data_IF_702391277521
#
_entry.id   IF_702391277521
#
_cell.length_a   1.000
_cell.length_b   1.000
_cell.length_c   1.000
_cell.angle_alpha   90.00
_cell.angle_beta   90.00
_cell.angle_gamma   90.00
#
_symmetry.space_group_name_H-M   'P 1'
#
loop_
_entity.id
_entity.type
_entity.pdbx_description
1 polymer ?
#
# COMPACT_ATOMS: atom_id res chain seq x y z
N UNK A 1 -62.02 -2.86 -48.65
CA UNK A 1 -62.04 -2.09 -47.42
C UNK A 1 -60.62 -2.76 -46.97
N UNK A 2 -59.51 -2.05 -46.03
CA UNK A 2 -58.48 -2.27 -45.70
C UNK A 2 -58.57 -1.82 -44.27
N UNK A 3 -59.01 -2.68 -42.92
CA UNK A 3 -58.20 -2.46 -42.05
C UNK A 3 -56.90 -2.82 -41.88
N UNK A 4 -56.17 -1.38 -41.38
CA UNK A 4 -54.45 -1.40 -40.51
C UNK A 4 -55.19 -1.33 -39.47
N UNK A 5 -54.82 -3.00 -39.17
CA UNK A 5 -54.77 -3.28 -37.66
C UNK A 5 -53.84 -2.66 -36.92
N UNK A 6 -54.03 -1.34 -36.36
CA UNK A 6 -53.15 -0.63 -35.25
C UNK A 6 -52.85 -1.91 -33.88
N UNK A 7 -51.74 -2.30 -33.40
CA UNK A 7 -51.19 -2.96 -32.34
C UNK A 7 -51.68 -1.88 -31.22
N UNK A 8 -52.13 -2.02 -30.45
CA UNK A 8 -53.05 -1.33 -29.11
C UNK A 8 -51.39 -1.34 -28.22
N UNK A 9 -51.57 -0.56 -27.12
CA UNK A 9 -50.36 0.45 -26.24
C UNK A 9 -49.39 -1.00 -26.22
N UNK A 10 -49.35 -2.13 -25.82
CA UNK A 10 -48.88 -3.28 -25.33
C UNK A 10 -47.92 -4.21 -26.45
N UNK A 11 -48.75 -3.73 -27.80
CA UNK A 11 -47.95 -4.63 -28.80
C UNK A 11 -47.17 -3.59 -29.44
N UNK A 12 -47.29 -2.29 -29.26
CA UNK A 12 -45.84 -1.07 -29.39
C UNK A 12 -45.13 -1.35 -28.43
N UNK A 13 -45.37 -1.66 -27.11
CA UNK A 13 -44.60 -1.68 -26.36
C UNK A 13 -43.04 -3.11 -26.68
N UNK A 14 -44.20 -3.95 -26.98
CA UNK A 14 -43.41 -5.40 -27.28
C UNK A 14 -42.49 -5.57 -28.25
N UNK A 15 -43.01 -4.65 -29.42
CA UNK A 15 -42.12 -4.49 -31.15
C UNK A 15 -41.30 -3.83 -30.31
N UNK A 16 -40.65 -2.73 -29.56
CA UNK A 16 -39.91 -1.78 -28.70
C UNK A 16 -38.83 -2.52 -28.32
N UNK A 17 -39.44 -3.79 -27.67
CA UNK A 17 -38.71 -4.68 -26.33
C UNK A 17 -37.71 -5.32 -27.69
N UNK A 18 -38.51 -5.78 -28.40
CA UNK A 18 -37.93 -6.75 -29.40
C UNK A 18 -36.94 -6.49 -30.37
N UNK A 19 -37.50 -4.80 -30.98
CA UNK A 19 -36.91 -4.07 -31.63
C UNK A 19 -34.98 -3.65 -30.67
N UNK A 20 -35.16 -3.26 -29.66
CA UNK A 20 -34.36 -3.10 -28.71
C UNK A 20 -33.36 -4.23 -28.65
N UNK A 21 -33.78 -5.55 -28.40
CA UNK A 21 -32.93 -6.48 -27.88
C UNK A 21 -32.42 -7.11 -29.25
N UNK A 22 -32.82 -6.66 -30.57
CA UNK A 22 -32.26 -7.12 -31.76
C UNK A 22 -31.16 -6.13 -32.25
N UNK A 23 -31.43 -5.54 -31.74
CA UNK A 23 -30.20 -4.27 -31.92
C UNK A 23 -29.04 -4.58 -30.75
N UNK A 24 -29.25 -4.96 -29.76
CA UNK A 24 -28.02 -5.22 -28.64
C UNK A 24 -27.18 -6.34 -29.47
N UNK A 25 -28.20 -7.71 -29.27
CA UNK A 25 -27.44 -8.78 -29.89
C UNK A 25 -26.49 -8.45 -31.22
N UNK A 26 -27.65 -7.28 -32.33
CA UNK A 26 -26.35 -6.98 -33.64
C UNK A 26 -24.72 -6.23 -32.77
N UNK A 27 -24.99 -5.53 -31.54
CA UNK A 27 -23.89 -5.07 -31.59
C UNK A 27 -23.01 -5.69 -30.56
N UNK A 28 -23.51 -6.65 -30.02
CA UNK A 28 -22.60 -7.93 -29.45
C UNK A 28 -21.38 -9.14 -30.28
N UNK A 29 -22.71 -9.11 -31.60
CA UNK A 29 -22.10 -9.76 -32.70
C UNK A 29 -20.93 -9.12 -33.70
N UNK A 30 -21.00 -8.08 -33.26
CA UNK A 30 -20.58 -6.72 -33.89
C UNK A 30 -19.16 -6.79 -33.29
N UNK A 31 -19.17 -6.62 -31.53
CA UNK A 31 -18.32 -6.55 -30.91
C UNK A 31 -17.35 -8.14 -30.99
N UNK A 32 -17.85 -9.40 -31.22
CA UNK A 32 -17.53 -10.63 -31.35
C UNK A 32 -16.50 -10.78 -32.26
N UNK A 33 -16.87 -10.14 -33.40
CA UNK A 33 -16.53 -9.97 -34.93
C UNK A 33 -15.11 -9.40 -35.21
N UNK A 34 -14.89 -8.15 -34.36
CA UNK A 34 -13.75 -7.57 -33.62
C UNK A 34 -13.06 -7.95 -33.04
N UNK A 35 -13.02 -9.11 -32.15
CA UNK A 35 -12.48 -9.49 -31.11
C UNK A 35 -11.38 -10.81 -32.19
N UNK A 36 -10.78 -10.40 -32.59
CA UNK A 36 -8.72 -11.19 -33.17
C UNK A 36 -9.04 -12.50 -32.11
N UNK A 37 -8.89 -13.69 -32.24
CA UNK A 37 -7.97 -15.00 -31.29
C UNK A 37 -6.79 -14.19 -31.15
N UNK A 38 -6.03 -14.34 -30.06
CA UNK A 38 -4.81 -13.91 -29.55
C UNK A 38 -4.65 -15.17 -30.74
N UNK A 39 -3.33 -15.10 -31.04
CA UNK A 39 -2.14 -15.44 -31.82
C UNK A 39 -1.65 -16.80 -30.98
N UNK A 40 -1.91 -17.96 -31.81
CA UNK A 40 -1.25 -19.65 -30.97
C UNK A 40 -0.82 -19.46 -30.32
N UNK A 41 -0.17 -18.91 -29.03
CA UNK A 41 1.80 -19.63 -28.64
C UNK A 41 1.89 -20.01 -29.45
N UNK A 42 3.06 -19.88 -30.52
CA UNK A 42 4.15 -20.58 -31.11
C UNK A 42 4.85 -21.35 -29.86
N UNK A 43 5.16 -22.03 -29.37
CA UNK A 43 5.83 -23.01 -28.50
C UNK A 43 7.09 -22.10 -27.97
N UNK A 44 7.15 -21.70 -26.61
CA UNK A 44 8.44 -21.68 -26.19
C UNK A 44 9.00 -22.76 -26.53
N UNK A 45 10.84 -22.39 -26.75
CA UNK A 45 11.28 -23.87 -26.96
C UNK A 45 11.42 -24.36 -24.84
N UNK A 46 10.95 -25.49 -24.82
CA UNK A 46 11.02 -25.80 -23.03
C UNK A 46 12.66 -25.54 -22.57
N UNK A 47 12.55 -24.78 -21.08
CA UNK A 47 13.38 -25.00 -20.88
C UNK A 47 13.95 -26.62 -20.21
N UNK A 48 14.52 -27.06 -20.97
CA UNK A 48 15.57 -28.40 -20.58
C UNK A 48 16.36 -27.80 -19.23
N UNK A 49 15.27 -28.35 -18.53
CA UNK A 49 16.18 -28.49 -16.71
C UNK A 49 17.38 -29.69 -17.19
N UNK A 50 18.28 -29.56 -17.19
CA UNK A 50 19.41 -30.26 -17.09
C UNK A 50 19.53 -30.72 -16.13
N UNK A 51 19.07 -31.18 -15.12
CA UNK A 51 19.66 -32.22 -13.61
C UNK A 51 21.72 -32.51 -13.46
N UNK A 52 22.01 -31.51 -13.07
CA UNK A 52 23.15 -31.64 -12.30
C UNK A 52 23.64 -32.42 -11.60
N UNK A 53 23.38 -33.64 -11.77
CA UNK A 53 24.47 -34.79 -10.97
C UNK A 53 24.89 -34.33 -9.55
N UNK A 54 24.85 -34.42 -8.44
CA UNK A 54 25.37 -33.58 -7.41
C UNK A 54 27.21 -34.34 -7.50
N UNK A 55 28.19 -33.78 -7.63
CA UNK A 55 29.33 -34.00 -6.96
C UNK A 55 29.38 -34.39 -5.73
N UNK A 56 30.68 -35.37 -5.19
CA UNK A 56 30.43 -35.90 -4.19
C UNK A 56 31.15 -34.92 -3.07
N UNK A 57 30.50 -35.03 -1.88
CA UNK A 57 30.74 -33.49 -1.06
C UNK A 57 32.41 -34.22 -0.37
N UNK A 58 33.35 -33.56 -0.16
CA UNK A 58 34.53 -33.44 0.54
C UNK A 58 34.07 -33.49 1.79
N UNK A 59 34.78 -34.17 3.12
CA UNK A 59 34.48 -34.27 3.82
C UNK A 59 34.66 -33.17 5.25
N UNK A 60 33.18 -32.77 5.67
CA UNK A 60 33.33 -31.60 6.92
C UNK A 60 34.67 -31.61 7.88
N UNK A 61 35.07 -30.43 8.30
CA UNK A 61 35.81 -30.78 9.02
C UNK A 61 35.31 -30.88 10.59
N UNK A 62 36.04 -31.69 11.74
CA UNK A 62 35.23 -32.00 13.06
C UNK A 62 35.19 -30.63 13.97
N UNK A 63 34.13 -31.11 14.58
CA UNK A 63 33.57 -29.76 15.90
C UNK A 63 34.75 -30.16 16.92
N UNK A 64 34.93 -29.21 17.01
CA UNK A 64 35.95 -28.56 18.52
C UNK A 64 35.19 -28.37 19.31
N UNK A 65 35.55 -29.05 20.61
CA UNK A 65 34.84 -28.93 22.26
C UNK A 65 34.29 -28.12 23.14
N UNK A 66 32.87 -27.63 23.04
CA UNK A 66 32.48 -26.92 23.54
C UNK A 66 32.77 -26.54 24.96
N UNK A 67 32.96 -25.31 25.32
CA UNK A 67 33.03 -25.04 26.52
C UNK A 67 31.95 -24.97 27.77
N UNK A 68 32.10 -24.97 28.40
CA UNK A 68 31.19 -25.47 29.59
C UNK A 68 30.45 -24.20 30.08
N UNK A 69 29.19 -25.00 29.97
CA UNK A 69 27.98 -23.71 31.71
C UNK A 69 28.66 -23.83 32.48
N UNK A 70 28.76 -22.96 32.97
CA UNK A 70 28.38 -22.81 34.86
C UNK A 70 27.10 -22.28 35.86
N UNK A 71 26.92 -22.92 36.55
CA UNK A 71 25.47 -23.48 37.14
C UNK A 71 24.46 -22.22 37.72
N UNK A 72 23.57 -21.69 37.05
CA UNK A 72 22.72 -21.04 37.51
C UNK A 72 22.40 -21.50 39.01
N UNK A 73 22.46 -20.48 39.99
CA UNK A 73 22.14 -20.72 41.93
C UNK A 73 20.42 -20.93 41.38
N UNK A 74 19.78 -21.90 42.60
CA UNK A 74 18.83 -21.90 42.84
C UNK A 74 18.91 -21.68 44.30
N UNK A 75 17.93 -20.60 44.96
CA UNK A 75 17.19 -20.86 46.31
C UNK A 75 16.31 -19.35 46.49
N UNK A 76 15.38 -19.57 47.30
CA UNK A 76 14.29 -20.39 47.65
C UNK A 76 12.85 -20.17 47.94
N UNK A 77 11.32 -20.78 47.24
CA UNK A 77 10.38 -20.48 47.98
C UNK A 77 9.83 -21.41 48.87
N UNK A 78 9.52 -20.52 50.10
CA UNK A 78 9.04 -21.46 51.18
C UNK A 78 8.00 -21.83 51.46
N UNK A 79 7.63 -22.90 51.75
CA UNK A 79 6.97 -24.30 52.64
C UNK A 79 4.96 -23.54 52.96
N UNK A 80 4.31 -24.58 51.96
CA UNK A 80 3.37 -25.11 52.78
C UNK A 80 2.63 -25.01 54.37
N UNK A 81 1.22 -24.47 54.30
CA UNK A 81 0.65 -25.48 55.33
C UNK A 81 -1.01 -25.39 55.03
N UNK A 82 -1.80 -26.77 55.14
CA UNK A 82 -2.81 -26.99 54.02
C UNK A 82 -4.25 -27.14 55.55
N UNK A 83 -5.09 -26.72 55.17
CA UNK A 83 -6.14 -26.95 55.80
C UNK A 83 -8.10 -27.00 54.66
N UNK A 84 -8.81 -27.96 54.62
CA UNK A 84 -8.77 -29.10 54.87
C UNK A 84 -10.44 -29.64 54.50
N UNK A 85 -10.66 -30.94 54.01
CA UNK A 85 -11.68 -31.16 53.31
C UNK A 85 -13.19 -31.64 54.25
N UNK A 86 -14.52 -30.99 53.43
CA UNK A 86 -15.67 -31.96 53.47
C UNK A 86 -16.28 -31.13 53.47
N UNK A 87 -17.90 -31.59 52.73
CA UNK A 87 -18.00 -32.68 51.88
C UNK A 87 -18.45 -32.14 50.59
N UNK A 88 -18.61 -32.89 49.81
CA UNK A 88 -19.67 -32.84 48.29
C UNK A 88 -21.09 -32.34 48.57
N UNK A 89 -21.77 -31.70 48.17
CA UNK A 89 -23.27 -31.81 47.37
C UNK A 89 -23.11 -31.41 46.00
N UNK A 90 -23.76 -32.20 45.63
CA UNK A 90 -24.27 -32.87 44.11
C UNK A 90 -24.60 -31.95 42.92
N UNK A 91 -24.12 -31.84 42.08
CA UNK A 91 -24.40 -31.31 41.34
C UNK A 91 -25.98 -30.65 40.30
N UNK A 92 -26.42 -29.49 39.68
CA UNK A 92 -26.34 -30.34 38.35
C UNK A 92 -25.72 -29.71 36.87
N UNK A 93 -25.48 -30.36 36.01
CA UNK A 93 -24.16 -30.07 35.03
C UNK A 93 -24.93 -28.96 33.94
N UNK A 94 -24.94 -27.93 34.10
CA UNK A 94 -25.44 -26.97 33.06
C UNK A 94 -24.36 -27.37 31.26
N UNK A 95 -25.27 -27.77 30.68
CA UNK A 95 -25.36 -27.92 29.17
C UNK A 95 -23.88 -27.04 28.52
N UNK A 96 -23.85 -27.17 27.21
CA UNK A 96 -22.31 -26.20 26.89
C UNK A 96 -23.41 -25.37 26.33
N UNK A 97 -23.05 -24.05 26.21
CA UNK A 97 -23.59 -22.98 25.34
C UNK A 97 -22.72 -23.22 24.32
N UNK A 98 -23.55 -23.08 22.79
CA UNK A 98 -22.70 -23.23 21.95
C UNK A 98 -22.20 -21.81 21.20
N UNK A 99 -20.26 -22.42 21.45
CA UNK A 99 -19.40 -20.80 21.31
C UNK A 99 -20.14 -20.68 19.92
N UNK A 100 -20.37 -19.41 19.48
CA UNK A 100 -20.89 -18.82 18.25
C UNK A 100 -19.74 -17.80 17.95
N UNK A 101 -19.20 -18.12 16.71
CA UNK A 101 -18.27 -17.65 16.47
C UNK A 101 -17.80 -16.56 16.13
N UNK A 102 -17.13 -15.32 16.16
CA UNK A 102 -17.42 -14.08 16.20
C UNK A 102 -17.67 -13.37 15.24
N UNK A 103 -19.08 -13.08 14.41
CA UNK A 103 -19.62 -12.10 13.42
C UNK A 103 -18.86 -10.88 14.11
N UNK A 104 -18.29 -10.29 13.49
CA UNK A 104 -18.14 -9.08 14.24
C UNK A 104 -16.79 -8.10 13.87
N UNK A 105 -16.21 -8.35 13.11
CA UNK A 105 -15.10 -6.91 12.81
C UNK A 105 -16.04 -6.46 11.32
N UNK A 106 -16.49 -5.72 11.66
CA UNK A 106 -17.72 -3.88 10.97
C UNK A 106 -16.64 -4.24 9.43
N UNK A 107 -17.06 -4.46 8.73
CA UNK A 107 -16.01 -3.72 7.33
C UNK A 107 -16.23 -2.03 7.96
N UNK A 108 -15.24 -1.43 7.74
CA UNK A 108 -14.63 -0.17 8.05
C UNK A 108 -15.49 0.13 6.34
N UNK A 109 -16.24 0.47 5.91
CA UNK A 109 -16.18 1.00 5.10
C UNK A 109 -15.91 2.56 5.05
N UNK A 110 -15.06 2.79 4.87
CA UNK A 110 -14.53 4.15 4.64
C UNK A 110 -14.85 4.84 3.25
N UNK A 111 -16.04 5.29 3.12
CA UNK A 111 -15.98 6.65 2.23
C UNK A 111 -15.03 7.51 2.56
N UNK A 112 -14.52 8.24 1.29
CA UNK A 112 -12.89 8.46 1.32
C UNK A 112 -13.30 9.64 2.92
N UNK A 113 -12.76 9.15 3.94
CA UNK A 113 -12.54 10.49 5.09
C UNK A 113 -11.45 11.53 4.37
N UNK A 114 -10.95 11.65 3.13
CA UNK A 114 -10.04 12.77 3.13
C UNK A 114 -10.76 13.48 1.62
N UNK A 115 -10.83 14.73 1.43
CA UNK A 115 -10.68 15.47 0.40
C UNK A 115 -9.26 15.50 0.30
N UNK A 116 -9.18 15.12 -1.64
CA UNK A 116 -7.91 15.11 -1.83
C UNK A 116 -7.75 15.95 -3.49
N UNK A 117 -6.89 16.80 -3.36
CA UNK A 117 -6.91 17.81 -4.64
C UNK A 117 -5.77 17.16 -5.39
N UNK A 118 -5.62 16.59 -6.63
CA UNK A 118 -4.56 15.87 -7.02
C UNK A 118 -3.57 16.66 -7.81
N UNK A 119 -2.38 17.01 -6.98
CA UNK A 119 -0.99 17.75 -7.50
C UNK A 119 -0.94 17.73 -8.66
N UNK A 120 -0.53 19.03 -9.10
CA UNK A 120 0.46 19.23 -10.86
C UNK A 120 1.64 18.68 -10.43
N UNK A 121 1.63 17.80 -11.95
CA UNK A 121 2.87 17.07 -12.58
C UNK A 121 4.51 17.91 -11.74
N UNK A 122 5.41 17.37 -11.41
CA UNK A 122 6.28 17.78 -10.58
C UNK A 122 7.46 16.88 -10.54
N UNK A 123 8.85 17.68 -10.93
CA UNK A 123 10.12 16.51 -10.85
C UNK A 123 10.14 17.63 -9.50
N UNK A 124 11.23 16.68 -8.21
CA UNK A 124 11.74 17.47 -6.89
C UNK A 124 12.82 16.18 -6.96
N UNK A 125 13.85 17.18 -6.65
CA UNK A 125 15.28 16.85 -6.66
C UNK A 125 15.36 17.11 -5.28
N UNK A 126 16.41 16.19 -4.58
CA UNK A 126 16.81 16.03 -3.02
C UNK A 126 18.55 15.84 -2.87
N UNK A 127 19.05 16.47 -1.71
CA UNK A 127 20.25 16.34 -1.60
C UNK A 127 19.77 15.33 -0.21
N UNK A 128 20.61 14.41 0.15
CA UNK A 128 20.83 13.48 0.63
C UNK A 128 21.83 13.34 1.57
N UNK A 129 21.50 13.36 3.47
CA UNK A 129 22.59 13.79 4.42
C UNK A 129 21.80 12.39 5.19
N UNK A 130 23.47 12.01 6.00
CA UNK A 130 23.31 11.45 6.94
C UNK A 130 24.08 12.47 8.27
N UNK A 131 24.10 11.77 9.56
CA UNK A 131 25.22 12.69 10.42
C UNK A 131 26.67 13.19 10.34
N UNK A 132 27.28 12.10 9.14
CA UNK A 132 28.55 12.89 8.76
C UNK A 132 28.78 13.44 7.79
N UNK A 133 27.79 14.10 6.86
CA UNK A 133 27.59 14.94 5.81
C UNK A 133 26.73 14.04 4.68
N UNK A 134 26.98 14.52 3.58
CA UNK A 134 26.21 14.43 2.30
C UNK A 134 26.59 13.09 1.68
N UNK A 135 25.39 12.24 1.31
CA UNK A 135 25.49 11.11 0.90
C UNK A 135 24.79 10.58 -0.41
N UNK A 136 24.61 11.89 -1.07
CA UNK A 136 24.09 11.52 -2.58
C UNK A 136 22.68 12.34 -2.59
N UNK A 137 21.79 12.14 -3.49
CA UNK A 137 20.73 12.50 -4.42
C UNK A 137 20.05 11.81 -4.23
N UNK A 138 18.29 12.36 -4.42
CA UNK A 138 17.09 11.68 -4.51
C UNK A 138 16.31 12.28 -5.22
N UNK A 139 15.34 11.18 -5.76
CA UNK A 139 14.73 12.25 -7.25
C UNK A 139 12.78 11.37 -6.80
N UNK A 140 12.14 12.24 -6.52
CA UNK A 140 10.74 12.18 -6.57
C UNK A 140 10.10 13.17 -8.00
N UNK A 141 9.95 11.87 -9.18
CA UNK A 141 8.67 12.67 -10.14
C UNK A 141 7.20 12.23 -10.64
N UNK A 142 6.61 13.07 -10.64
CA UNK A 142 5.01 12.85 -10.77
C UNK A 142 4.72 13.40 -12.02
N UNK A 143 4.29 13.01 -12.43
CA UNK A 143 3.46 12.94 -13.53
C UNK A 143 1.96 13.16 -13.73
N UNK A 144 0.70 13.22 -14.22
CA UNK A 144 -0.48 13.42 -14.23
C UNK A 144 -0.84 14.06 -15.14
N UNK A 145 -2.09 13.50 -15.82
CA UNK A 145 -3.30 14.30 -16.60
C UNK A 145 -4.45 15.16 -15.88
N UNK A 146 -4.53 14.45 -14.58
CA UNK A 146 -5.70 14.91 -13.44
C UNK A 146 -6.60 13.41 -13.57
N UNK A 147 -6.48 11.99 -14.77
CA UNK A 147 -7.09 11.08 -14.90
C UNK A 147 -6.18 10.16 -14.06
N UNK A 148 -5.14 9.74 -15.06
CA UNK A 148 -4.02 9.25 -14.53
C UNK A 148 -2.44 9.61 -14.06
N UNK A 149 -1.78 8.77 -13.55
CA UNK A 149 -0.57 9.23 -13.24
C UNK A 149 0.84 8.05 -13.08
N UNK A 150 1.89 8.67 -13.37
CA UNK A 150 2.98 7.89 -12.92
C UNK A 150 3.93 8.88 -12.02
N UNK A 151 4.37 7.48 -11.05
CA UNK A 151 4.98 8.42 -9.82
C UNK A 151 6.61 7.37 -9.91
N UNK A 152 7.36 7.91 -9.92
CA UNK A 152 8.78 7.41 -9.80
C UNK A 152 9.72 7.81 -8.63
N UNK A 153 10.25 7.58 -7.65
CA UNK A 153 10.98 7.55 -5.93
C UNK A 153 11.69 6.89 -6.33
N UNK A 154 13.17 7.88 -6.10
CA UNK A 154 14.06 7.11 -5.90
C UNK A 154 14.98 7.89 -4.30
N UNK A 155 15.05 7.19 -3.28
CA UNK A 155 15.62 8.27 -2.49
C UNK A 155 15.48 6.90 -1.25
N UNK A 156 15.62 7.79 0.06
CA UNK A 156 15.54 7.22 1.57
C UNK A 156 14.63 6.35 1.74
N UNK A 157 13.36 6.09 1.14
CA UNK A 157 12.07 5.57 1.08
C UNK A 157 12.43 4.17 0.52
N UNK A 158 13.21 4.14 -0.44
CA UNK A 158 13.79 3.27 -1.45
C UNK A 158 13.17 3.44 -2.50
N UNK A 159 13.62 2.57 -3.96
CA UNK A 159 13.12 3.22 -5.19
C UNK A 159 12.06 2.54 -5.74
N UNK A 160 10.84 3.47 -6.08
CA UNK A 160 9.55 2.61 -6.11
C UNK A 160 9.08 3.41 -7.24
N UNK A 161 8.49 2.27 -8.11
CA UNK A 161 7.69 3.22 -9.42
C UNK A 161 5.93 2.79 -9.04
N UNK A 162 5.21 3.98 -9.61
CA UNK A 162 3.60 3.39 -9.10
C UNK A 162 2.83 4.16 -10.33
N UNK A 163 1.94 3.33 -10.59
CA UNK A 163 0.61 3.82 -11.55
C UNK A 163 -0.36 3.65 -11.25
N UNK A 164 -1.50 4.36 -11.54
CA UNK A 164 -2.81 4.36 -11.28
C UNK A 164 -3.78 5.51 -12.00
N UNK A 165 -4.56 6.17 -10.87
CA UNK A 165 -5.54 6.92 -11.33
C UNK A 165 -6.38 7.66 -10.40
N UNK A 166 -7.69 8.02 -10.16
CA UNK A 166 -8.18 8.81 -9.56
C UNK A 166 -9.39 8.16 -9.18
N UNK A 167 -9.87 8.44 -7.61
CA UNK A 167 -11.18 8.12 -7.27
C UNK A 167 -11.55 8.95 -6.55
N UNK A 168 -12.61 8.49 -5.70
CA UNK A 168 -13.64 8.89 -4.60
C UNK A 168 -12.57 9.16 -3.59
N UNK A 169 -11.10 8.49 -3.47
CA UNK A 169 -10.94 9.00 -2.47
C UNK A 169 -9.75 9.20 -2.77
N UNK A 170 -9.44 9.93 -3.88
CA UNK A 170 -8.16 10.65 -4.28
C UNK A 170 -7.10 9.74 -5.01
N UNK A 171 -5.89 9.51 -4.57
CA UNK A 171 -5.11 8.86 -5.53
C UNK A 171 -5.81 7.24 -5.40
N UNK A 172 -5.54 7.19 -6.79
CA UNK A 172 -5.90 5.21 -6.52
C UNK A 172 -4.90 4.84 -7.45
N UNK A 173 -3.99 4.06 -6.55
CA UNK A 173 -2.84 3.15 -7.24
C UNK A 173 -3.26 1.81 -7.87
N UNK A 174 -2.69 1.47 -9.32
CA UNK A 174 -3.04 -0.24 -9.54
C UNK A 174 -2.13 -0.79 -9.46
N UNK A 175 -0.85 -0.30 -10.19
CA UNK A 175 1.07 -0.78 -9.32
C UNK A 175 1.67 -0.07 -9.35
N UNK A 176 2.10 -1.07 -8.02
CA UNK A 176 3.90 -0.51 -7.82
C UNK A 176 4.95 -1.43 -7.62
N UNK A 177 6.05 -1.23 -8.13
CA UNK A 177 7.02 -2.02 -8.11
C UNK A 177 8.46 -1.12 -7.19
N UNK A 178 9.29 -1.75 -6.67
CA UNK A 178 10.23 -1.95 -5.36
C UNK A 178 11.49 -2.31 -5.85
N UNK A 179 12.57 -1.74 -6.13
CA UNK A 179 13.83 -2.41 -6.52
C UNK A 179 14.51 -2.77 -5.09
N UNK A 180 14.78 -4.42 -5.18
CA UNK A 180 14.75 -4.90 -4.35
C UNK A 180 16.47 -5.72 -4.70
N UNK A 181 17.56 -5.42 -4.29
CA UNK A 181 19.16 -5.62 -4.75
C UNK A 181 18.95 -5.73 -6.42
N UNK A 182 19.18 -6.67 -7.02
CA UNK A 182 19.30 -6.40 -8.40
C UNK A 182 17.90 -6.81 -8.98
N UNK A 183 16.65 -7.36 -8.69
CA UNK A 183 15.38 -7.20 -8.65
C UNK A 183 14.26 -6.45 -8.52
N UNK A 184 12.93 -6.35 -8.52
CA UNK A 184 11.72 -6.51 -8.32
C UNK A 184 11.01 -6.70 -7.46
N UNK A 185 10.07 -6.20 -7.03
CA UNK A 185 8.95 -6.84 -6.48
C UNK A 185 7.61 -6.09 -7.04
N UNK A 186 6.86 -6.35 -7.27
CA UNK A 186 5.49 -6.00 -7.55
C UNK A 186 4.26 -6.06 -6.60
N UNK A 187 3.47 -5.03 -6.98
CA UNK A 187 1.73 -4.85 -6.17
C UNK A 187 0.78 -4.43 -7.09
N UNK A 188 -0.28 -5.23 -7.10
CA UNK A 188 -1.06 -4.73 -8.09
C UNK A 188 -2.42 -4.79 -7.03
N UNK A 189 -3.17 -3.43 -7.54
CA UNK A 189 -4.51 -3.11 -6.80
C UNK A 189 -5.35 -4.09 -7.73
N UNK A 190 -6.23 -4.57 -7.77
CA UNK A 190 -7.82 -5.19 -8.00
C UNK A 190 -8.82 -4.31 -7.33
N UNK A 191 -9.39 -3.28 -7.73
CA UNK A 191 -10.33 -2.58 -7.18
C UNK A 191 -12.11 -3.50 -7.48
N UNK A 192 -11.79 -3.98 -8.59
CA UNK A 192 -13.06 -4.49 -8.86
C UNK A 192 -13.64 -6.22 -7.40
N UNK A 193 -12.12 -6.76 -7.69
CA UNK A 193 -12.12 -7.38 -6.69
C UNK A 193 -11.83 -7.29 -5.24
N UNK A 194 -11.51 -6.30 -4.91
CA UNK A 194 -11.40 -5.65 -3.50
C UNK A 194 -10.20 -6.00 -2.97
N UNK A 195 -9.05 -6.05 -3.68
CA UNK A 195 -7.75 -7.65 -3.46
C UNK A 195 -6.45 -6.53 -3.79
N UNK A 196 -5.52 -6.64 -2.97
CA UNK A 196 -4.06 -6.67 -3.22
C UNK A 196 -3.43 -7.61 -3.56
N UNK A 197 -2.27 -7.84 -4.65
CA UNK A 197 -1.70 -8.97 -5.14
C UNK A 197 -0.50 -8.76 -4.44
N UNK A 198 0.54 -9.47 -3.50
CA UNK A 198 1.64 -9.17 -3.60
C UNK A 198 2.56 -10.04 -4.27
N UNK A 199 3.23 -9.65 -5.60
CA UNK A 199 3.52 -10.75 -6.40
C UNK A 199 4.77 -11.32 -6.14
N UNK A 200 5.42 -10.48 -5.44
CA UNK A 200 6.80 -11.43 -4.54
C UNK A 200 6.53 -11.94 -3.85
N UNK A 201 5.22 -11.98 -3.26
CA UNK A 201 5.02 -13.51 -1.51
C UNK A 201 3.98 -14.26 -2.52
N UNK A 202 3.56 -14.40 -3.64
CA UNK A 202 2.68 -14.87 -4.42
C UNK A 202 1.48 -14.73 -3.56
N UNK A 203 0.71 -14.00 -3.00
CA UNK A 203 -0.31 -14.04 -1.91
C UNK A 203 -1.60 -12.52 -2.17
N UNK A 204 -1.88 -12.97 -1.99
CA UNK A 204 -3.30 -11.70 -1.92
C UNK A 204 -3.90 -11.02 -0.19
N UNK A 205 -4.01 -10.22 -0.33
CA UNK A 205 -4.51 -9.14 1.04
C UNK A 205 -5.91 -8.35 0.24
N UNK A 206 -7.00 -8.22 1.26
CA UNK A 206 -7.94 -7.46 1.03
C UNK A 206 -7.61 -5.90 0.72
N UNK A 207 -8.43 -5.37 -0.18
CA UNK A 207 -8.14 -4.36 -0.57
C UNK A 207 -9.16 -2.71 0.31
N UNK A 208 -8.92 -1.94 0.57
CA UNK A 208 -9.49 -0.80 1.25
C UNK A 208 -9.39 0.06 0.57
N UNK A 209 -10.75 0.98 0.43
CA UNK A 209 -10.99 1.93 -0.04
C UNK A 209 -9.81 3.30 -0.02
N UNK A 210 -9.45 3.96 -0.98
CA UNK A 210 -8.46 5.04 -0.86
C UNK A 210 -7.07 4.33 0.15
N UNK A 211 -6.81 2.88 -0.42
CA UNK A 211 -5.58 1.91 -0.24
C UNK A 211 -4.02 2.95 -0.55
N UNK A 212 -3.42 2.94 -0.76
CA UNK A 212 -2.07 3.87 -1.21
C UNK A 212 -0.98 2.16 -1.60
N UNK A 213 0.09 3.01 -2.28
CA UNK A 213 1.37 2.33 -2.15
C UNK A 213 2.08 3.07 -1.28
N UNK A 214 3.34 2.55 -0.95
CA UNK A 214 4.63 3.63 -0.45
C UNK A 214 4.79 4.66 -0.58
N UNK A 215 4.92 4.87 -2.07
CA UNK A 215 5.35 6.51 -2.87
C UNK A 215 3.97 6.92 -3.08
N UNK A 216 3.10 6.54 -3.54
CA UNK A 216 1.92 7.39 -3.51
C UNK A 216 1.21 8.00 -2.38
N UNK A 217 1.52 7.16 -1.13
CA UNK A 217 1.34 8.09 0.36
C UNK A 217 1.60 9.00 0.36
N UNK A 218 3.20 9.68 -0.31
CA UNK A 218 3.81 10.99 -0.42
C UNK A 218 2.53 12.02 -1.18
N UNK A 219 2.05 11.58 -1.75
CA UNK A 219 1.27 12.92 -2.94
C UNK A 219 0.09 12.96 -2.98
N UNK A 220 -0.67 11.52 -1.72
CA UNK A 220 -1.97 11.81 -1.01
C UNK A 220 -2.03 12.97 -0.24
N UNK A 221 -0.43 12.26 1.16
CA UNK A 221 -0.90 13.52 1.87
C UNK A 221 -0.44 14.76 1.50
N UNK A 222 0.11 15.41 0.55
CA UNK A 222 0.38 16.21 -0.08
C UNK A 222 -1.23 16.97 -0.91
N UNK A 223 -1.64 15.67 -1.53
CA UNK A 223 -3.05 16.10 -2.18
C UNK A 223 -4.20 16.70 -0.60
N UNK A 224 -3.86 15.89 0.05
CA UNK A 224 -5.19 16.09 1.49
C UNK A 224 -4.83 17.80 1.62
N UNK A 225 -3.26 17.85 2.18
CA UNK A 225 -3.08 19.46 2.52
C UNK A 225 -3.21 20.12 0.92
N UNK A 226 -3.56 20.44 0.07
CA UNK A 226 -4.19 21.16 -1.16
C UNK A 226 -5.54 21.39 -1.45
N UNK A 227 -6.32 20.16 -0.80
CA UNK A 227 -7.77 20.05 -0.90
C UNK A 227 -8.42 20.80 0.11
N UNK A 228 -7.74 20.59 2.06
CA UNK A 228 -8.24 21.04 2.96
C UNK A 228 -7.20 21.09 3.90
N UNK A 229 -6.28 21.92 4.05
CA UNK A 229 -5.56 21.83 5.15
C UNK A 229 -6.48 21.56 6.54
N UNK A 230 -7.36 21.48 6.71
CA UNK A 230 -7.85 21.51 8.14
C UNK A 230 -8.15 19.93 8.47
N UNK A 231 -7.82 18.90 7.42
CA UNK A 231 -7.74 17.69 7.73
C UNK A 231 -6.46 17.08 8.42
N UNK A 232 -5.20 18.00 7.92
CA UNK A 232 -3.79 17.66 8.57
C UNK A 232 -3.79 18.53 9.56
N UNK A 233 -4.69 18.42 11.05
CA UNK A 233 -4.33 19.00 12.17
C UNK A 233 -3.70 17.71 13.60
N UNK A 234 -4.45 16.92 12.98
CA UNK A 234 -4.29 15.49 14.12
C UNK A 234 -3.28 14.67 13.50
N UNK A 235 -4.29 13.50 12.88
CA UNK A 235 -4.02 12.27 12.55
C UNK A 235 -3.82 11.80 11.16
N UNK A 236 -3.62 11.39 10.04
CA UNK A 236 -4.04 10.74 9.06
C UNK A 236 -3.42 9.61 8.77
N UNK A 237 -4.72 8.62 8.78
CA UNK A 237 -4.19 7.08 8.66
C UNK A 237 -4.58 6.09 7.26
N UNK A 238 -3.36 6.51 6.85
CA UNK A 238 -3.87 5.68 5.16
C UNK A 238 -3.84 3.79 4.82
N UNK A 239 -4.24 3.15 4.67
CA UNK A 239 -3.85 1.83 4.31
C UNK A 239 -2.45 1.87 3.38
N UNK A 240 -1.72 1.83 3.87
CA UNK A 240 -0.54 1.42 2.75
C UNK A 240 -0.31 -0.10 2.29
N UNK A 241 -0.36 -0.61 1.35
CA UNK A 241 0.41 -1.60 0.59
C UNK A 241 1.87 -1.57 0.01
N UNK A 242 3.11 -2.54 1.08
CA UNK A 242 4.41 -2.87 0.18
C UNK A 242 4.17 -4.08 0.11
N UNK A 243 5.51 -4.47 -0.85
CA UNK A 243 6.06 -5.97 -0.94
C UNK A 243 5.91 -6.90 0.09
N UNK A 244 5.93 -6.42 1.08
CA UNK A 244 6.56 -6.77 2.79
C UNK A 244 5.29 -7.26 3.63
N UNK A 245 4.08 -6.69 2.62
CA UNK A 245 2.47 -6.65 3.14
C UNK A 245 1.59 -5.25 3.15
N UNK A 246 0.54 -5.17 3.63
CA UNK A 246 -0.06 -3.78 4.29
C UNK A 246 -0.84 -3.57 5.23
N UNK A 247 -0.82 -2.32 5.94
CA UNK A 247 -1.28 -2.06 7.33
C UNK A 247 -1.82 -0.66 6.79
N UNK A 248 -2.27 -0.12 8.25
CA UNK A 248 -2.77 1.47 8.28
C UNK A 248 -1.52 2.13 9.02
N UNK A 249 -1.23 3.15 8.17
CA UNK A 249 -0.49 3.88 8.73
C UNK A 249 -0.78 5.24 9.42
N UNK A 250 -0.48 5.12 10.51
CA UNK A 250 -1.20 6.66 11.17
C UNK A 250 0.20 7.61 10.78
N UNK A 251 -0.03 8.88 10.56
CA UNK A 251 0.61 10.01 10.41
C UNK A 251 0.16 10.87 10.83
N UNK A 252 0.87 11.05 12.39
CA UNK A 252 0.55 12.16 13.41
C UNK A 252 1.32 13.39 12.99
N UNK A 253 0.43 14.19 12.84
CA UNK A 253 0.95 15.83 12.60
C UNK A 253 1.86 16.84 13.71
N UNK A 254 2.81 16.53 13.56
CA UNK A 254 3.50 17.55 14.72
C UNK A 254 3.58 18.96 14.82
N UNK A 255 3.02 19.66 13.93
CA UNK A 255 2.64 21.11 13.58
C UNK A 255 3.85 21.57 13.15
N UNK A 256 3.62 23.02 12.59
CA UNK A 256 4.73 23.62 11.63
C UNK A 256 5.66 23.84 12.00
N UNK A 257 6.87 23.80 10.96
CA UNK A 257 8.54 24.57 11.65
C UNK A 257 8.96 25.73 10.75
N UNK A 258 9.78 26.36 10.27
CA UNK A 258 11.24 27.03 9.56
C UNK A 258 12.06 25.89 9.35
N UNK A 259 11.82 25.48 8.03
CA UNK A 259 13.25 24.28 7.66
C UNK A 259 13.94 25.16 6.53
N UNK A 260 15.36 24.30 6.51
CA UNK A 260 16.10 25.44 6.30
C UNK A 260 16.61 24.04 5.19
N UNK A 261 16.39 23.91 3.69
CA UNK A 261 16.97 23.00 2.74
C UNK A 261 17.36 23.54 1.89
N UNK A 262 18.29 22.88 0.80
CA UNK A 262 19.24 23.07 -0.41
C UNK A 262 18.50 23.96 -1.24
N UNK A 263 17.50 24.32 -1.36
CA UNK A 263 16.24 25.66 -2.08
C UNK A 263 16.42 26.59 -1.35
N UNK A 264 16.36 26.55 -0.11
CA UNK A 264 16.38 27.65 0.62
C UNK A 264 15.37 27.43 2.16
N UNK A 265 14.86 28.40 2.73
CA UNK A 265 14.21 28.33 4.15
C UNK A 265 12.46 28.46 3.72
N UNK A 266 12.33 27.48 3.80
CA UNK A 266 10.77 27.73 4.09
C UNK A 266 9.21 26.45 5.46
N UNK A 267 8.44 27.65 5.39
CA UNK A 267 7.52 26.59 6.90
C UNK A 267 7.19 25.53 6.03
N UNK A 268 7.18 24.12 6.43
CA UNK A 268 6.74 23.13 6.39
C UNK A 268 5.80 22.99 7.93
N UNK A 269 4.99 21.98 7.21
CA UNK A 269 3.97 21.13 8.23
C UNK A 269 4.82 19.76 8.58
N UNK A 270 5.58 19.44 9.55
CA UNK A 270 6.06 17.71 9.98
C UNK A 270 4.92 17.41 10.43
N UNK A 271 4.70 16.10 9.81
CA UNK A 271 4.36 14.45 9.70
C UNK A 271 5.21 13.46 10.31
N UNK A 272 4.70 12.34 11.49
CA UNK A 272 5.61 11.36 11.98
C UNK A 272 4.61 10.22 11.51
N UNK A 273 5.29 9.08 11.03
CA UNK A 273 4.75 7.87 10.54
C UNK A 273 4.40 7.20 11.70
N UNK A 274 3.73 6.91 12.75
CA UNK A 274 3.69 6.14 14.03
C UNK A 274 4.65 5.02 14.00
N UNK A 275 5.06 4.57 14.23
CA UNK A 275 6.37 3.27 14.85
C UNK A 275 6.02 2.97 15.80
N UNK A 276 6.07 1.51 15.76
CA UNK A 276 6.59 0.49 17.06
C UNK A 276 8.04 0.51 17.70
N UNK A 277 8.02 0.39 19.29
CA UNK A 277 9.75 0.59 19.37
C UNK A 277 10.52 -0.30 18.70
N UNK A 278 11.33 0.29 17.99
CA UNK A 278 12.45 -1.14 17.46
C UNK A 278 12.18 -1.33 16.02
N UNK A 279 10.82 -0.14 15.54
CA UNK A 279 10.62 -0.40 14.11
C UNK A 279 11.67 1.39 13.65
N UNK A 280 11.47 1.06 12.37
CA UNK A 280 12.22 2.37 11.44
C UNK A 280 11.35 3.69 11.73
N UNK A 281 11.53 4.73 12.21
CA UNK A 281 10.83 5.93 11.97
C UNK A 281 10.88 6.88 10.77
N UNK A 282 9.75 6.80 10.29
CA UNK A 282 9.45 7.86 8.94
C UNK A 282 8.80 8.98 8.87
N UNK A 283 9.35 10.14 8.98
CA UNK A 283 9.15 11.28 9.13
C UNK A 283 8.96 12.27 7.36
N UNK A 284 8.27 13.34 7.49
CA UNK A 284 7.31 13.93 6.24
C UNK A 284 7.49 15.35 6.45
N UNK A 285 7.88 16.66 5.74
CA UNK A 285 7.28 17.91 5.71
C UNK A 285 7.26 18.09 4.77
N UNK A 286 5.75 18.58 4.77
CA UNK A 286 4.97 18.98 3.13
C UNK A 286 5.02 20.90 3.64
N UNK A 287 5.48 21.45 2.52
CA UNK A 287 5.69 22.75 2.43
C UNK A 287 4.28 23.59 1.57
N UNK A 288 3.27 24.60 2.59
CA UNK A 288 2.00 24.78 1.97
C UNK A 288 2.41 25.92 0.65
N UNK A 289 3.51 26.71 1.38
CA UNK A 289 3.98 27.47 0.12
C UNK A 289 4.70 27.02 -1.08
N UNK A 290 5.03 25.61 -1.14
CA UNK A 290 5.49 24.78 -2.65
C UNK A 290 3.99 24.30 -2.93
N UNK A 291 2.89 24.32 -2.56
CA UNK A 291 1.44 23.37 -2.69
C UNK A 291 1.65 22.37 -2.35
N UNK A 292 1.67 22.24 -1.26
CA UNK A 292 1.87 20.77 0.24
C UNK A 292 2.98 20.07 -0.61
N UNK A 293 4.19 20.14 -1.44
CA UNK A 293 5.01 19.15 -1.57
C UNK A 293 5.81 18.51 -0.32
N UNK A 294 6.37 17.40 -0.99
CA UNK A 294 7.40 16.39 0.04
C UNK A 294 8.55 17.05 -0.05
N UNK A 295 8.77 18.54 1.06
CA UNK A 295 10.39 19.21 0.91
C UNK A 295 11.16 18.68 1.46
N UNK A 296 10.98 17.51 2.45
CA UNK A 296 11.61 16.44 2.99
C UNK A 296 11.26 15.39 3.93
N UNK A 297 12.53 14.70 3.52
CA UNK A 297 12.08 13.14 4.12
C UNK A 297 12.89 12.98 5.37
N UNK A 298 12.85 12.22 6.82
CA UNK A 298 13.61 11.95 7.30
C UNK A 298 13.47 10.13 7.82
N UNK A 299 14.19 9.77 7.95
CA UNK A 299 14.49 8.12 8.30
C UNK A 299 15.26 8.22 9.95
N UNK A 300 14.66 7.85 11.04
CA UNK A 300 15.53 6.96 12.29
C UNK A 300 15.29 5.66 12.59
N UNK A 301 16.61 5.22 12.06
CA UNK A 301 16.65 3.73 12.28
C UNK A 301 16.41 3.52 14.00
N UNK A 302 16.07 1.95 14.27
CA UNK A 302 16.44 1.78 16.14
C UNK A 302 17.40 2.34 16.81
N UNK A 303 18.65 2.30 15.76
CA UNK A 303 19.94 2.89 16.75
C UNK A 303 20.33 4.28 16.42
N UNK A 304 19.32 4.82 16.37
CA UNK A 304 19.30 6.37 15.82
C UNK A 304 20.02 6.77 15.17
N UNK A 305 20.67 6.06 14.31
CA UNK A 305 21.26 6.59 12.73
C UNK A 305 20.02 7.40 11.59
N UNK A 306 20.03 8.31 11.22
CA UNK A 306 19.33 9.15 10.43
C UNK A 306 19.76 9.36 8.99
N UNK A 307 19.08 9.29 8.39
CA UNK A 307 18.89 9.76 6.93
C UNK A 307 18.01 11.21 6.71
N UNK A 308 18.34 11.85 5.94
CA UNK A 308 17.32 12.84 5.80
C UNK A 308 17.69 12.99 4.05
N UNK A 309 16.60 13.51 3.53
CA UNK A 309 16.43 13.95 2.08
C UNK A 309 15.59 15.31 2.13
N UNK A 310 16.66 16.70 1.52
CA UNK A 310 16.37 17.54 1.69
C UNK A 310 16.14 18.38 0.30
N UNK A 311 15.13 18.99 0.29
CA UNK A 311 14.57 19.71 -1.68
C UNK A 311 15.37 20.68 -1.76
N UNK A 312 15.94 20.43 -3.16
CA UNK A 312 17.19 20.71 -3.58
C UNK A 312 16.80 21.37 -4.88
N UNK A 313 15.72 21.08 -5.45
CA UNK A 313 15.00 21.74 -6.65
C UNK A 313 13.97 21.22 -7.17
N UNK A 314 12.93 22.21 -7.80
CA UNK A 314 11.48 22.27 -8.40
C UNK A 314 11.35 21.95 -9.73
N UNK A 315 11.38 21.18 -10.32
CA UNK A 315 11.09 21.41 -11.95
C UNK A 315 9.26 20.96 -12.06
N UNK A 316 8.78 22.23 -12.20
CA UNK A 316 7.02 21.83 -12.26
C UNK A 316 6.86 21.82 -14.10
N UNK A 317 6.27 20.75 -14.34
CA UNK A 317 5.80 20.31 -15.75
C UNK A 317 4.37 21.20 -16.38
N UNK A 318 4.46 22.55 -17.07
CA UNK A 318 3.27 23.06 -17.50
C UNK A 318 2.68 22.39 -17.92
N UNK A 319 1.07 22.68 -17.37
CA UNK A 319 0.00 21.84 -18.22
C UNK A 319 -0.08 21.99 -19.30
N UNK A 320 0.24 20.88 -20.08
CA UNK A 320 -0.23 21.13 -21.96
C UNK A 320 -1.15 21.34 -22.26
#
# INVERSE_FOLDING_TARGET
MNFAAFPGRHGRLVVLCGLSLLLHLLVIALIDMRITEPPPFDGVPGLAVRLVEPAPSAPAPVPGPAPAAEPALSAPTPALTPIEQGPSTAAPAAAPLPATPAEGAEPVQMPSRYRVTVPPSVTLSYEVRTAVGPEGEARLAWETDGVQYRLALDGIAGSIESEGGTDDAGLAPTRASYRQGLGRAGIAFDRERATIVLESLGRSLRDMPGSQDGATVLMQLSGIGLADPDQLQDTVEIYVARASGAAVERYRVLGKEQLATPLGAMEALRLARVAQPGELLMEVWLAPGQGWLPVQLRTTAPDGSTRTQALKGIQRVPAG
#
